data_IF_529352078497
#
_entry.id   IF_529352078497
#
_cell.length_a   1.000
_cell.length_b   1.000
_cell.length_c   1.000
_cell.angle_alpha   90.00
_cell.angle_beta   90.00
_cell.angle_gamma   90.00
#
_symmetry.space_group_name_H-M   'P 1'
#
loop_
_entity.id
_entity.type
_entity.pdbx_description
1 polymer ?
#
# COMPACT_ATOMS: atom_id res chain seq x y z
N UNK A 1 44.53 -39.86 -33.10
CA UNK A 1 44.38 -38.67 -31.86
C UNK A 1 44.07 -37.01 -32.08
N UNK A 2 43.79 -36.59 -33.20
CA UNK A 2 44.17 -35.35 -33.30
C UNK A 2 42.05 -34.87 -33.57
N UNK A 3 41.61 -35.82 -34.30
CA UNK A 3 40.36 -35.79 -33.88
C UNK A 3 39.43 -35.83 -32.46
N UNK A 4 39.94 -36.25 -31.56
CA UNK A 4 39.78 -36.84 -30.29
C UNK A 4 39.86 -35.81 -29.32
N UNK A 5 40.53 -34.82 -29.74
CA UNK A 5 41.29 -33.43 -29.10
C UNK A 5 40.35 -32.64 -29.71
N UNK A 6 40.07 -32.62 -31.11
CA UNK A 6 38.66 -31.50 -31.22
C UNK A 6 36.99 -31.59 -30.90
N UNK A 7 36.84 -33.09 -30.59
CA UNK A 7 35.86 -33.22 -29.85
C UNK A 7 35.59 -33.16 -28.30
N UNK A 8 37.12 -32.93 -27.58
CA UNK A 8 37.11 -32.81 -26.39
C UNK A 8 37.40 -31.34 -26.20
N UNK A 9 37.92 -30.20 -27.35
CA UNK A 9 37.57 -28.72 -27.06
C UNK A 9 36.15 -28.19 -27.51
N UNK A 10 35.40 -29.11 -28.19
CA UNK A 10 33.86 -28.86 -28.30
C UNK A 10 33.01 -29.15 -27.54
N UNK A 11 33.04 -30.08 -26.76
CA UNK A 11 32.04 -29.94 -25.21
C UNK A 11 32.51 -29.05 -24.11
N UNK A 12 33.58 -27.80 -24.43
CA UNK A 12 33.76 -27.04 -23.43
C UNK A 12 33.21 -25.90 -23.79
N UNK A 13 32.10 -25.56 -25.36
CA UNK A 13 31.37 -24.26 -25.34
C UNK A 13 30.21 -24.68 -24.95
N UNK A 14 29.78 -25.21 -24.05
CA UNK A 14 28.42 -25.55 -24.12
C UNK A 14 28.34 -25.29 -22.48
N UNK A 15 28.75 -24.24 -21.45
CA UNK A 15 27.62 -23.75 -20.42
C UNK A 15 27.04 -22.80 -20.69
N UNK A 16 25.91 -23.50 -20.36
CA UNK A 16 25.02 -22.96 -19.61
C UNK A 16 24.90 -22.06 -18.57
N UNK A 17 24.71 -20.38 -19.11
CA UNK A 17 24.34 -19.67 -17.69
C UNK A 17 23.49 -19.98 -16.72
N UNK A 18 23.51 -20.63 -15.62
CA UNK A 18 22.83 -21.49 -14.95
C UNK A 18 22.76 -20.63 -13.76
N UNK A 19 21.47 -20.41 -13.26
CA UNK A 19 21.39 -18.98 -11.71
C UNK A 19 20.14 -20.31 -11.12
N UNK A 20 20.29 -19.52 -9.74
CA UNK A 20 19.39 -19.92 -8.79
C UNK A 20 18.45 -18.91 -8.09
N UNK A 21 16.67 -18.85 -8.21
CA UNK A 21 16.59 -17.84 -7.59
C UNK A 21 15.59 -18.48 -6.48
N UNK A 22 14.78 -17.56 -5.68
CA UNK A 22 13.22 -18.18 -4.99
C UNK A 22 12.33 -17.89 -5.35
N UNK A 23 11.38 -18.44 -5.41
CA UNK A 23 9.89 -18.34 -6.00
C UNK A 23 9.37 -17.47 -4.95
N UNK A 24 9.28 -15.90 -5.56
CA UNK A 24 8.88 -15.31 -4.51
C UNK A 24 6.91 -14.68 -5.12
N UNK A 25 6.63 -14.23 -3.82
CA UNK A 25 5.01 -13.34 -4.38
C UNK A 25 5.40 -12.37 -4.89
N UNK A 26 4.70 -11.94 -6.13
CA UNK A 26 4.55 -10.77 -7.23
C UNK A 26 4.98 -9.41 -5.97
N UNK A 27 4.18 -9.46 -5.09
CA UNK A 27 4.17 -7.97 -4.24
C UNK A 27 3.88 -8.76 -2.85
N UNK A 28 4.60 -8.13 -2.28
CA UNK A 28 4.26 -8.18 -0.41
C UNK A 28 4.53 -6.40 -0.06
N UNK A 29 3.38 -6.24 0.75
CA UNK A 29 2.84 -5.45 1.40
C UNK A 29 2.82 -5.54 2.87
N UNK A 30 3.58 -4.49 3.30
CA UNK A 30 3.85 -4.15 4.77
C UNK A 30 2.72 -2.90 5.33
N UNK A 31 1.62 -3.52 5.49
CA UNK A 31 0.44 -2.84 6.04
C UNK A 31 0.83 -2.33 7.75
N UNK A 32 1.09 -1.07 7.51
CA UNK A 32 0.80 -0.16 8.78
C UNK A 32 0.11 0.74 9.40
N UNK A 33 0.06 0.97 10.08
CA UNK A 33 -0.90 1.73 11.10
C UNK A 33 -1.27 2.87 10.76
N UNK A 34 -2.12 3.84 10.07
CA UNK A 34 -1.93 4.89 9.49
C UNK A 34 -2.98 5.90 10.55
N UNK A 35 -3.33 5.43 11.83
CA UNK A 35 -3.64 6.24 12.65
C UNK A 35 -3.23 5.17 14.68
N UNK A 36 -3.28 6.38 15.25
CA UNK A 36 -2.73 5.82 16.54
C UNK A 36 -4.06 4.96 17.31
N UNK A 37 -3.70 3.78 18.38
CA UNK A 37 -4.97 3.51 18.83
C UNK A 37 -4.61 2.12 19.47
N UNK A 38 -5.41 1.73 20.55
CA UNK A 38 -5.17 0.74 21.34
C UNK A 38 -6.17 -0.79 19.99
N UNK A 39 -5.09 -1.63 19.57
CA UNK A 39 -5.72 -2.91 19.11
C UNK A 39 -6.85 -3.18 19.91
N UNK A 40 -8.22 -2.96 19.49
CA UNK A 40 -9.02 -4.21 19.90
C UNK A 40 -9.70 -5.25 19.68
N UNK A 41 -9.21 -6.00 18.12
CA UNK A 41 -9.44 -7.01 17.47
C UNK A 41 -7.93 -6.92 16.67
N UNK A 42 -7.59 -8.38 16.35
CA UNK A 42 -6.74 -9.05 16.17
C UNK A 42 -6.84 -10.18 15.65
N UNK A 43 -6.97 -10.63 13.75
CA UNK A 43 -7.89 -11.64 13.73
C UNK A 43 -6.45 -12.87 13.68
N UNK A 44 -5.91 -13.57 14.25
CA UNK A 44 -5.17 -14.48 13.92
C UNK A 44 -5.31 -15.62 13.35
N UNK A 45 -6.24 -16.47 13.68
CA UNK A 45 -6.96 -17.62 12.91
C UNK A 45 -7.07 -17.11 11.37
N UNK A 46 -5.99 -15.99 10.60
CA UNK A 46 -6.74 -15.74 9.46
C UNK A 46 -5.16 -15.89 8.74
N UNK A 47 -3.96 -16.20 9.80
CA UNK A 47 -2.55 -16.32 9.57
C UNK A 47 -2.13 -17.55 8.80
N UNK A 48 -1.27 -16.94 7.54
CA UNK A 48 -1.61 -18.54 6.29
C UNK A 48 -2.73 -18.19 5.42
N UNK A 49 -3.88 -17.63 5.48
CA UNK A 49 -4.52 -17.81 4.78
C UNK A 49 -5.17 -16.55 3.81
N UNK A 50 -5.75 -16.79 2.98
CA UNK A 50 -6.70 -15.63 2.16
C UNK A 50 -7.72 -14.73 3.13
N UNK A 51 -7.67 -13.42 2.93
CA UNK A 51 -8.12 -12.33 3.38
C UNK A 51 -9.83 -12.86 3.16
N UNK A 52 -10.04 -13.13 2.33
CA UNK A 52 -11.35 -13.04 2.06
C UNK A 52 -12.59 -12.22 2.08
N UNK A 53 -11.97 -10.68 2.36
CA UNK A 53 -12.63 -9.26 2.98
C UNK A 53 -13.22 -9.47 4.12
N UNK A 54 -12.05 -10.28 5.08
CA UNK A 54 -12.32 -10.22 6.81
C UNK A 54 -11.35 -8.86 7.11
N UNK A 55 -11.80 -8.51 8.32
CA UNK A 55 -11.32 -7.59 9.19
C UNK A 55 -10.18 -8.46 9.73
N UNK A 56 -8.79 -7.55 9.57
CA UNK A 56 -7.83 -8.09 10.16
C UNK A 56 -7.63 -7.76 11.78
N UNK A 57 -7.30 -6.47 11.84
CA UNK A 57 -7.32 -5.76 12.74
C UNK A 57 -8.29 -4.51 12.88
N UNK A 58 -8.44 -4.25 13.87
CA UNK A 58 -9.25 -3.19 14.43
C UNK A 58 -8.91 -2.07 15.34
N UNK A 59 -8.77 -0.87 15.37
CA UNK A 59 -8.38 -0.40 16.22
C UNK A 59 -9.47 0.65 16.92
N UNK A 60 -9.16 0.89 18.24
CA UNK A 60 -10.09 1.58 19.42
C UNK A 60 -11.27 2.90 18.99
N UNK A 61 -12.11 2.70 18.23
CA UNK A 61 -12.68 4.73 17.71
C UNK A 61 -13.71 4.69 18.57
N UNK A 62 -14.23 4.44 19.63
CA UNK A 62 -14.92 4.77 20.57
C UNK A 62 -15.68 6.22 20.60
N UNK A 63 -14.20 7.04 21.08
CA UNK A 63 -14.14 8.40 21.75
C UNK A 63 -14.24 8.82 20.13
N UNK A 64 -13.29 8.91 19.48
CA UNK A 64 -13.51 9.57 17.91
C UNK A 64 -14.73 9.39 17.61
N UNK A 65 -15.81 8.73 17.64
CA UNK A 65 -17.53 8.12 16.78
C UNK A 65 -18.14 9.39 17.84
N UNK A 66 -17.94 9.31 19.09
CA UNK A 66 -18.44 10.51 20.30
C UNK A 66 -18.19 12.10 19.74
N UNK A 67 -16.73 11.93 19.13
CA UNK A 67 -16.45 13.71 19.12
C UNK A 67 -16.96 13.71 17.62
N UNK A 68 -17.05 12.74 16.62
CA UNK A 68 -17.90 13.22 15.15
C UNK A 68 -19.58 13.48 15.22
N UNK A 69 -19.86 12.56 16.37
CA UNK A 69 -21.60 13.07 16.71
C UNK A 69 -21.63 14.30 17.31
N UNK A 70 -20.89 14.84 18.07
CA UNK A 70 -20.70 15.92 18.79
C UNK A 70 -20.42 17.17 17.46
N UNK A 71 -19.39 17.16 16.84
CA UNK A 71 -18.89 17.85 15.86
C UNK A 71 -20.29 17.89 14.83
N UNK A 72 -21.05 17.22 14.33
CA UNK A 72 -22.61 17.09 13.54
C UNK A 72 -23.34 17.86 13.99
N UNK A 73 -23.39 17.82 15.01
CA UNK A 73 -24.18 18.77 16.89
C UNK A 73 -23.88 19.92 16.66
N UNK A 74 -22.50 20.23 16.62
CA UNK A 74 -22.38 21.69 16.67
C UNK A 74 -22.38 22.33 15.14
N UNK A 75 -22.65 21.60 14.17
CA UNK A 75 -22.11 21.97 13.17
C UNK A 75 -24.16 22.47 12.33
N UNK A 76 -25.20 21.23 13.14
CA UNK A 76 -25.89 22.04 13.00
C UNK A 76 -26.79 23.52 13.63
N UNK A 77 -25.93 23.13 15.06
CA UNK A 77 -26.03 24.91 15.94
C UNK A 77 -25.51 25.83 14.92
N UNK A 78 -24.81 26.09 14.66
CA UNK A 78 -23.70 27.04 13.77
C UNK A 78 -24.38 27.14 12.47
N UNK A 79 -25.27 26.39 11.93
CA UNK A 79 -26.01 26.70 10.08
C UNK A 79 -27.12 27.18 10.81
N UNK A 80 -28.22 26.72 11.56
CA UNK A 80 -29.27 27.94 12.37
C UNK A 80 -28.98 28.88 12.61
N UNK A 81 -27.40 29.44 13.48
CA UNK A 81 -27.07 30.75 13.70
C UNK A 81 -26.59 31.71 13.00
N UNK A 82 -26.17 30.76 11.98
CA UNK A 82 -25.67 31.38 10.43
C UNK A 82 -26.99 32.12 9.99
N UNK A 83 -28.01 31.06 9.47
CA UNK A 83 -29.27 31.36 9.40
C UNK A 83 -29.81 32.34 10.05
N UNK A 84 -29.46 32.47 10.84
CA UNK A 84 -30.59 33.77 12.02
C UNK A 84 -30.13 34.98 11.63
N UNK A 85 -28.40 35.11 12.00
CA UNK A 85 -27.85 36.37 11.77
C UNK A 85 -27.45 37.15 10.47
N UNK A 86 -27.67 35.94 8.79
CA UNK A 86 -28.29 36.57 7.90
C UNK A 86 -29.03 37.21 7.81
N UNK A 87 -30.32 36.62 8.55
CA UNK A 87 -31.99 37.03 8.17
C UNK A 87 -32.11 38.60 9.07
N UNK A 88 -31.55 38.70 10.08
CA UNK A 88 -31.02 39.79 10.90
C UNK A 88 -30.04 40.81 9.97
N UNK A 89 -28.90 40.40 9.68
CA UNK A 89 -28.56 41.38 8.25
C UNK A 89 -28.75 41.75 7.42
N UNK A 90 -29.65 41.19 6.86
CA UNK A 90 -30.84 41.59 6.16
C UNK A 90 -32.02 42.65 6.28
N UNK A 91 -32.08 42.22 7.57
CA UNK A 91 -33.55 43.15 8.24
C UNK A 91 -33.03 44.42 8.40
N UNK A 92 -31.83 44.16 9.22
CA UNK A 92 -30.33 45.60 9.00
C UNK A 92 -30.80 46.38 8.23
N UNK A 93 -30.01 46.07 6.79
CA UNK A 93 -29.94 46.70 5.50
C UNK A 93 -31.15 47.50 5.23
N UNK A 94 -32.34 47.24 5.12
CA UNK A 94 -33.21 47.33 5.05
C UNK A 94 -33.32 49.22 6.11
N UNK A 95 -32.89 48.78 7.09
CA UNK A 95 -33.26 50.46 8.04
C UNK A 95 -32.10 51.38 7.69
N UNK A 96 -33.15 52.35 7.34
CA UNK A 96 -32.09 53.59 6.75
C UNK A 96 -31.35 54.15 7.72
N UNK A 97 -32.23 54.31 9.09
CA UNK A 97 -31.87 54.99 10.88
C UNK A 97 -30.52 54.49 11.22
N UNK A 98 -30.20 53.11 10.45
CA UNK A 98 -28.92 52.17 11.05
C UNK A 98 -27.50 52.62 10.22
N UNK A 99 -26.23 52.63 11.09
CA UNK A 99 -25.35 53.68 10.42
C UNK A 99 -24.71 52.20 9.62
N UNK A 100 -23.50 52.44 8.88
CA UNK A 100 -22.51 51.25 8.02
C UNK A 100 -22.23 50.49 9.51
N UNK A 101 -21.37 51.04 10.14
CA UNK A 101 -20.53 50.53 11.13
C UNK A 101 -21.40 49.63 11.56
N UNK A 102 -22.57 49.79 12.13
CA UNK A 102 -24.09 48.54 12.63
C UNK A 102 -23.46 47.69 11.83
N UNK A 103 -24.27 48.04 10.14
CA UNK A 103 -24.25 47.19 9.36
C UNK A 103 -22.64 46.30 9.03
N UNK A 104 -21.63 46.91 8.96
CA UNK A 104 -20.80 46.24 8.48
C UNK A 104 -20.20 45.16 10.55
N UNK A 105 -20.28 45.62 11.29
CA UNK A 105 -20.47 44.53 12.93
C UNK A 105 -20.95 43.39 12.38
N UNK A 106 -22.38 43.09 12.06
CA UNK A 106 -23.35 42.43 11.91
C UNK A 106 -22.68 41.66 11.03
N UNK A 107 -22.39 41.68 9.74
CA UNK A 107 -21.89 40.93 8.53
C UNK A 107 -20.40 40.29 9.43
N UNK A 108 -19.54 40.72 9.67
CA UNK A 108 -18.60 40.31 10.20
C UNK A 108 -18.89 39.05 11.10
N UNK A 109 -19.70 39.19 12.04
CA UNK A 109 -20.36 38.55 12.70
C UNK A 109 -20.86 36.90 12.17
N UNK A 110 -21.73 36.97 11.31
CA UNK A 110 -22.03 36.76 9.88
C UNK A 110 -20.93 35.46 9.44
N UNK A 111 -19.75 36.45 9.15
CA UNK A 111 -17.99 35.64 8.55
C UNK A 111 -17.68 34.72 9.11
N UNK A 112 -17.57 35.35 10.52
CA UNK A 112 -17.00 35.06 11.87
C UNK A 112 -17.49 33.52 12.07
N UNK A 113 -19.21 33.18 11.89
CA UNK A 113 -19.41 32.01 12.42
C UNK A 113 -19.31 31.54 10.87
N UNK A 114 -19.05 31.97 9.45
CA UNK A 114 -18.85 30.68 8.65
C UNK A 114 -17.38 30.09 8.67
N UNK A 115 -16.66 31.06 9.11
CA UNK A 115 -15.48 30.85 9.37
C UNK A 115 -15.24 29.23 10.61
N UNK A 116 -15.82 29.20 11.38
CA UNK A 116 -16.10 28.58 12.48
C UNK A 116 -16.89 26.98 12.13
N UNK A 117 -17.90 27.48 10.99
CA UNK A 117 -18.53 26.41 10.31
C UNK A 117 -17.26 25.45 9.39
N UNK A 118 -16.35 26.22 9.08
CA UNK A 118 -15.26 25.71 7.74
C UNK A 118 -14.44 24.81 9.08
N UNK A 119 -14.09 25.09 9.93
CA UNK A 119 -13.20 24.81 11.01
C UNK A 119 -13.93 23.41 11.73
N UNK A 120 -15.23 23.25 11.83
CA UNK A 120 -15.79 22.09 12.23
C UNK A 120 -15.90 20.95 10.97
N UNK A 121 -16.44 21.85 9.76
CA UNK A 121 -16.58 20.70 8.55
C UNK A 121 -14.54 20.05 8.71
N UNK A 122 -13.83 20.60 8.67
CA UNK A 122 -12.48 20.24 8.39
C UNK A 122 -12.50 19.18 9.64
N UNK A 123 -12.37 19.23 11.11
CA UNK A 123 -12.56 18.42 12.03
C UNK A 123 -13.56 17.20 11.78
N UNK A 124 -14.82 17.38 11.39
CA UNK A 124 -15.69 15.94 10.64
C UNK A 124 -15.11 15.60 9.86
N UNK A 125 -14.10 15.78 8.54
CA UNK A 125 -13.40 15.45 7.65
C UNK A 125 -12.06 14.58 8.85
N UNK A 126 -11.33 15.01 9.60
CA UNK A 126 -10.57 14.46 9.95
C UNK A 126 -10.66 13.06 10.59
N UNK A 127 -12.03 13.68 11.70
CA UNK A 127 -12.89 12.26 12.70
C UNK A 127 -13.02 11.13 11.34
N UNK A 128 -13.99 11.35 10.58
CA UNK A 128 -14.08 10.35 9.86
C UNK A 128 -13.23 9.33 8.98
N UNK A 129 -11.96 10.10 8.68
CA UNK A 129 -11.13 9.61 8.04
C UNK A 129 -10.46 8.91 8.93
N UNK A 130 -10.05 9.25 10.25
CA UNK A 130 -9.50 8.53 11.03
C UNK A 130 -10.33 7.41 11.59
N UNK A 131 -11.71 7.27 11.75
CA UNK A 131 -12.56 6.35 12.05
C UNK A 131 -12.64 5.32 10.87
N UNK A 132 -12.45 5.41 9.98
CA UNK A 132 -12.13 4.43 8.63
C UNK A 132 -10.56 3.56 8.86
N UNK A 133 -9.70 4.81 8.74
CA UNK A 133 -8.58 4.21 8.66
C UNK A 133 -8.06 3.03 10.32
N UNK A 134 -9.20 2.80 11.57
CA UNK A 134 -8.76 2.41 12.43
C UNK A 134 -9.65 0.76 12.18
N UNK A 135 -10.45 0.32 10.91
CA UNK A 135 -10.66 -0.70 10.53
C UNK A 135 -9.96 -0.84 9.44
N UNK A 136 -9.18 -2.19 9.83
CA UNK A 136 -8.68 -2.87 8.64
C UNK A 136 -8.63 -4.27 8.11
N UNK A 137 -9.51 -4.06 6.69
CA UNK A 137 -10.27 -5.11 5.90
C UNK A 137 -9.30 -5.47 4.59
N UNK A 138 -9.02 -6.68 4.43
CA UNK A 138 -8.07 -6.90 3.73
C UNK A 138 -9.35 -7.86 2.68
N UNK A 139 -8.90 -7.34 1.08
CA UNK A 139 -9.79 -8.43 0.48
C UNK A 139 -9.49 -9.94 -0.22
N UNK A 140 -8.18 -9.82 -0.75
CA UNK A 140 -7.97 -11.57 -1.47
C UNK A 140 -6.80 -11.77 -1.15
N UNK A 141 -5.85 -11.04 -0.55
CA UNK A 141 -4.61 -11.37 -0.45
C UNK A 141 -4.13 -12.05 0.84
N UNK A 142 -3.11 -12.72 0.82
CA UNK A 142 -2.87 -13.79 1.78
C UNK A 142 -1.78 -12.82 2.55
N UNK A 143 -2.72 -13.33 4.17
CA UNK A 143 -1.86 -12.65 5.33
C UNK A 143 -0.42 -13.90 5.71
N UNK A 144 0.38 -13.05 5.95
CA UNK A 144 1.30 -13.71 6.06
C UNK A 144 1.65 -13.93 7.72
N UNK A 145 1.38 -12.72 7.96
CA UNK A 145 1.80 -12.39 9.43
C UNK A 145 0.76 -11.12 10.06
N UNK A 146 0.46 -11.05 11.12
CA UNK A 146 0.24 -10.53 12.11
C UNK A 146 0.50 -10.22 13.26
N UNK A 147 1.32 -8.60 13.35
CA UNK A 147 2.57 -8.27 13.65
C UNK A 147 1.54 -7.63 15.44
N UNK A 148 0.80 -7.34 15.56
CA UNK A 148 0.17 -6.82 16.53
C UNK A 148 -0.84 -7.88 17.72
N UNK A 149 -1.07 -8.03 18.87
CA UNK A 149 -2.13 -8.11 19.59
C UNK A 149 -3.25 -7.48 20.24
N UNK A 150 -4.52 -7.94 19.98
CA UNK A 150 -5.34 -7.48 20.80
C UNK A 150 -5.06 -6.85 22.55
N UNK A 151 -5.36 -5.85 22.92
CA UNK A 151 -4.60 -4.70 23.67
C UNK A 151 -3.76 -4.24 23.71
N UNK A 152 -2.42 -4.28 22.69
CA UNK A 152 -1.39 -3.50 22.04
C UNK A 152 -1.90 -2.24 21.71
N UNK A 153 -1.11 -1.12 22.22
CA UNK A 153 -1.07 -0.14 21.98
C UNK A 153 -0.36 0.18 20.57
N UNK A 154 -0.51 0.83 18.95
CA UNK A 154 -0.06 1.00 18.11
C UNK A 154 0.51 2.92 17.75
N UNK A 155 1.21 3.07 17.25
CA UNK A 155 1.19 4.79 16.58
C UNK A 155 1.07 4.50 15.47
N UNK A 156 0.64 5.66 14.12
CA UNK A 156 0.84 5.85 13.20
C UNK A 156 2.42 5.48 12.15
N UNK A 157 2.13 4.64 11.74
CA UNK A 157 3.36 3.83 11.39
C UNK A 157 4.09 2.78 11.86
N UNK A 158 3.01 1.54 12.59
CA UNK A 158 3.62 0.72 13.24
C UNK A 158 2.80 -0.35 12.25
N UNK A 159 3.70 -1.14 11.94
CA UNK A 159 3.69 -2.32 11.50
C UNK A 159 2.37 -2.98 11.80
N UNK A 160 1.49 -3.42 10.88
CA UNK A 160 0.01 -4.06 11.41
C UNK A 160 -0.03 -5.78 11.24
N UNK A 161 0.22 -5.92 10.19
CA UNK A 161 0.31 -7.31 9.34
C UNK A 161 1.18 -7.17 7.90
N UNK A 162 1.39 -8.05 7.67
CA UNK A 162 1.96 -8.37 6.31
C UNK A 162 0.74 -9.02 5.49
N UNK A 163 0.84 -8.66 3.79
CA UNK A 163 0.08 -9.49 3.00
C UNK A 163 0.41 -9.59 1.84
N UNK A 164 0.71 -10.86 1.10
CA UNK A 164 1.51 -11.31 0.10
C UNK A 164 0.23 -11.40 -1.23
N UNK A 165 0.32 -10.86 -2.43
CA UNK A 165 -0.01 -11.20 -3.74
C UNK A 165 0.62 -12.26 -4.17
N UNK A 166 -0.32 -13.25 -3.99
CA UNK A 166 -0.59 -14.65 -4.57
C UNK A 166 -0.50 -15.34 -5.61
N UNK A 167 -1.37 -13.66 -6.70
CA UNK A 167 -1.56 -14.75 -7.96
C UNK A 167 -0.46 -14.41 -8.98
N UNK A 168 0.53 -13.90 -8.91
CA UNK A 168 2.14 -14.29 -9.83
C UNK A 168 3.34 -14.65 -8.57
N UNK A 169 4.19 -15.49 -9.52
CA UNK A 169 5.56 -15.74 -9.35
C UNK A 169 6.24 -14.51 -9.77
N UNK A 170 7.20 -14.08 -9.03
CA UNK A 170 8.32 -13.48 -9.59
C UNK A 170 10.02 -14.26 -8.88
N UNK A 171 10.79 -14.21 -10.39
CA UNK A 171 12.21 -14.71 -9.80
C UNK A 171 12.96 -13.70 -9.93
N UNK A 172 13.80 -13.29 -9.33
CA UNK A 172 14.85 -12.32 -9.59
C UNK A 172 15.95 -13.32 -9.08
N UNK A 173 17.05 -12.90 -10.47
CA UNK A 173 18.13 -13.53 -10.40
C UNK A 173 19.55 -11.70 -10.43
N UNK A 174 20.66 -12.22 -10.24
CA UNK A 174 21.40 -11.43 -10.50
C UNK A 174 22.54 -12.11 -11.41
N UNK A 175 22.98 -11.46 -12.71
CA UNK A 175 23.43 -12.18 -14.26
C UNK A 175 24.25 -10.78 -14.62
N UNK A 176 25.51 -11.44 -14.41
CA UNK A 176 26.67 -10.63 -15.11
C UNK A 176 26.45 -9.71 -16.07
N UNK A 177 27.07 -8.27 -16.06
CA UNK A 177 27.02 -7.18 -17.23
C UNK A 177 27.38 -7.50 -18.13
N UNK A 178 28.73 -8.43 -18.38
CA UNK A 178 28.95 -8.33 -19.73
C UNK A 178 28.03 -10.17 -20.08
N UNK A 179 26.91 -10.74 -19.53
CA UNK A 179 26.29 -11.61 -20.61
C UNK A 179 25.05 -11.32 -20.42
N UNK A 180 24.47 -9.91 -20.38
CA UNK A 180 23.18 -9.50 -20.13
C UNK A 180 22.63 -9.58 -21.88
N UNK A 181 23.04 -9.21 -22.73
CA UNK A 181 23.09 -8.56 -23.84
C UNK A 181 22.79 -10.46 -24.55
N UNK A 182 23.27 -11.17 -24.31
CA UNK A 182 23.24 -12.54 -24.93
C UNK A 182 22.12 -13.03 -24.34
N UNK A 183 21.47 -12.85 -23.04
CA UNK A 183 20.50 -13.55 -22.45
C UNK A 183 19.16 -12.91 -22.70
N UNK A 184 19.47 -11.87 -23.19
CA UNK A 184 17.81 -11.35 -23.46
C UNK A 184 16.70 -12.14 -24.70
N UNK A 185 18.03 -12.81 -25.85
CA UNK A 185 17.02 -13.36 -26.94
C UNK A 185 16.81 -14.57 -26.63
N UNK A 186 17.73 -15.29 -25.08
CA UNK A 186 17.57 -16.87 -25.11
C UNK A 186 16.19 -17.09 -24.38
N UNK A 187 16.24 -18.83 -24.62
CA UNK A 187 15.09 -19.66 -24.06
C UNK A 187 15.17 -19.76 -22.96
N UNK A 188 14.11 -19.38 -21.89
CA UNK A 188 14.46 -19.44 -20.21
C UNK A 188 13.68 -21.08 -19.97
N UNK A 189 14.74 -21.66 -19.04
CA UNK A 189 14.53 -23.15 -19.05
C UNK A 189 14.50 -22.69 -17.49
N UNK A 190 13.36 -23.23 -16.55
CA UNK A 190 12.95 -23.53 -15.33
C UNK A 190 13.39 -25.25 -14.40
N UNK A 191 13.78 -25.35 -14.21
CA UNK A 191 14.61 -26.94 -13.25
C UNK A 191 14.54 -28.49 -14.85
N UNK A 192 15.50 -27.44 -15.55
CA UNK A 192 15.38 -28.18 -16.82
C UNK A 192 14.36 -28.78 -17.92
N UNK A 193 12.98 -27.51 -17.56
CA UNK A 193 12.09 -27.90 -18.34
C UNK A 193 11.68 -26.52 -19.00
N UNK A 194 11.63 -26.48 -20.54
CA UNK A 194 11.04 -25.44 -21.37
C UNK A 194 9.88 -24.66 -21.52
N UNK A 195 10.31 -23.15 -21.01
CA UNK A 195 9.27 -22.21 -21.00
C UNK A 195 9.01 -21.87 -21.70
N UNK A 196 8.02 -20.88 -21.81
CA UNK A 196 7.24 -20.10 -22.90
C UNK A 196 7.34 -18.50 -22.05
N UNK A 197 8.38 -18.45 -21.00
CA UNK A 197 8.51 -17.23 -20.32
C UNK A 197 9.54 -16.27 -21.12
N UNK A 198 9.42 -15.30 -20.70
CA UNK A 198 10.07 -14.35 -21.40
C UNK A 198 10.46 -12.86 -19.88
N UNK A 199 11.40 -12.38 -20.00
CA UNK A 199 12.57 -11.68 -19.41
C UNK A 199 11.43 -10.50 -19.15
N UNK A 200 10.91 -10.37 -17.87
CA UNK A 200 9.78 -8.83 -17.20
C UNK A 200 10.20 -7.46 -17.69
N UNK A 201 11.85 -7.60 -16.40
CA UNK A 201 12.56 -6.57 -16.66
C UNK A 201 13.88 -6.89 -16.35
N UNK A 202 14.91 -6.34 -16.63
CA UNK A 202 16.45 -5.71 -16.74
C UNK A 202 16.72 -4.09 -15.67
N UNK A 203 16.95 -4.76 -14.89
CA UNK A 203 17.71 -3.13 -13.77
C UNK A 203 18.75 -2.50 -14.29
N UNK A 204 19.49 -1.69 -15.56
CA UNK A 204 20.11 -0.57 -16.27
C UNK A 204 21.18 -0.55 -14.89
N UNK A 205 21.04 -0.14 -13.80
CA UNK A 205 21.84 0.36 -12.50
C UNK A 205 22.27 -1.36 -11.72
N UNK A 206 23.22 -1.12 -11.56
CA UNK A 206 23.87 -2.38 -10.50
C UNK A 206 23.24 -2.77 -9.13
N UNK A 207 22.91 -3.46 -8.31
CA UNK A 207 22.65 -3.79 -7.13
C UNK A 207 23.59 -3.13 -6.27
N UNK A 208 23.49 -2.36 -4.78
CA UNK A 208 24.30 -2.30 -3.84
C UNK A 208 25.29 -3.54 -3.58
N UNK A 209 24.52 -4.62 -3.71
CA UNK A 209 25.28 -5.35 -3.26
C UNK A 209 26.29 -6.59 -4.42
N UNK A 210 25.78 -6.29 -5.76
CA UNK A 210 26.36 -7.02 -6.68
C UNK A 210 26.09 -6.17 -7.71
N UNK A 211 27.60 -5.37 -7.87
CA UNK A 211 27.77 -4.13 -8.49
C UNK A 211 28.70 -4.50 -9.63
N UNK A 212 28.82 -5.60 -9.95
CA UNK A 212 28.99 -6.37 -11.42
C UNK A 212 28.27 -7.11 -12.06
N UNK A 213 26.89 -6.81 -11.78
CA UNK A 213 25.34 -7.61 -11.98
C UNK A 213 24.03 -6.72 -12.55
N UNK A 214 23.83 -6.91 -13.36
CA UNK A 214 21.96 -6.09 -13.05
C UNK A 214 20.96 -7.63 -12.31
N UNK A 215 20.47 -6.92 -11.73
CA UNK A 215 18.69 -7.62 -11.47
C UNK A 215 18.18 -7.90 -12.78
N UNK A 216 17.60 -9.01 -12.84
CA UNK A 216 16.82 -9.33 -13.82
C UNK A 216 15.65 -10.26 -13.12
N UNK A 217 14.60 -9.71 -13.26
CA UNK A 217 13.27 -10.47 -13.01
C UNK A 217 12.00 -10.96 -13.99
N UNK A 218 11.99 -12.13 -13.83
CA UNK A 218 11.41 -13.17 -14.57
C UNK A 218 9.87 -13.70 -14.05
N UNK A 219 8.56 -13.65 -14.07
CA UNK A 219 7.31 -13.37 -13.75
C UNK A 219 6.80 -14.97 -14.06
N UNK A 220 5.86 -15.44 -13.39
CA UNK A 220 5.43 -16.75 -13.53
C UNK A 220 3.73 -16.79 -13.02
N UNK A 221 2.89 -17.06 -13.89
CA UNK A 221 1.73 -17.00 -14.26
C UNK A 221 1.20 -18.09 -12.93
N UNK A 222 0.30 -17.79 -12.24
CA UNK A 222 -0.72 -18.64 -11.39
C UNK A 222 0.70 -20.11 -10.75
N UNK A 223 1.63 -19.55 -9.97
CA UNK A 223 2.46 -20.58 -9.59
C UNK A 223 1.97 -21.16 -8.02
N UNK A 224 1.75 -22.46 -8.19
CA UNK A 224 1.32 -23.44 -6.99
C UNK A 224 1.97 -23.68 -5.63
N UNK A 225 3.51 -23.34 -5.75
CA UNK A 225 4.11 -23.12 -4.39
C UNK A 225 4.76 -21.95 -4.36
N UNK A 226 5.06 -21.63 -3.32
CA UNK A 226 5.80 -20.24 -3.67
C UNK A 226 6.97 -20.37 -2.25
N UNK A 227 8.27 -19.97 -2.11
CA UNK A 227 9.49 -19.94 -1.52
C UNK A 227 10.12 -21.41 -1.74
N UNK A 228 10.14 -22.09 -3.06
CA UNK A 228 11.03 -23.27 -3.69
C UNK A 228 12.30 -22.28 -4.19
N UNK A 229 13.40 -22.95 -4.25
CA UNK A 229 14.54 -22.82 -4.73
C UNK A 229 14.23 -23.19 -6.41
N UNK A 230 14.28 -21.91 -7.36
CA UNK A 230 14.21 -22.91 -8.96
C UNK A 230 15.75 -22.35 -9.78
N UNK A 231 15.90 -23.40 -10.16
CA UNK A 231 17.13 -23.40 -10.83
C UNK A 231 16.78 -22.67 -12.76
N UNK A 232 17.11 -21.93 -12.84
CA UNK A 232 16.87 -20.77 -14.21
C UNK A 232 17.97 -21.18 -15.27
N UNK A 233 17.51 -21.59 -16.27
CA UNK A 233 19.02 -21.77 -17.43
C UNK A 233 18.48 -21.22 -19.11
N UNK A 234 19.40 -20.43 -19.26
CA UNK A 234 19.02 -19.76 -20.64
C UNK A 234 20.11 -20.44 -21.46
N UNK A 235 19.39 -20.77 -22.74
CA UNK A 235 19.69 -21.89 -23.90
C UNK A 235 19.41 -21.28 -25.17
#
# INVERSE_FOLDING_TARGET
MKYLLLVFLSLNCLFANEFYAKLEPIESYEIKAAVSGKVIYANRDIEGKKANNSTIVELDSYVNRIDLEQSLNKLKAIEEMIELQNRNYQRLLKITSKSGYEKDNQKINVINLEVNRADILINIANLKDSIKNKKLVEKDFYIYNIAVNEGDYVTAGTLLYEAKDLSKGKLEIYVPILDIDDIKNKTIYLDGEKTNLKIEKIFDVADSQHISSYKVKIVLNNPKKFSRLIKIEFK
#
